data_IF_758489706122
#
_entry.id   IF_758489706122
#
_cell.length_a   1.000
_cell.length_b   1.000
_cell.length_c   1.000
_cell.angle_alpha   90.00
_cell.angle_beta   90.00
_cell.angle_gamma   90.00
#
_symmetry.space_group_name_H-M   'P 1'
#
loop_
_entity.id
_entity.type
_entity.pdbx_description
1 polymer ?
#
# COMPACT_ATOMS: atom_id res chain seq x y z
N UNK A 1 -27.98 -26.93 6.33
CA UNK A 1 -27.00 -26.00 6.33
C UNK A 1 -26.45 -25.86 7.70
N UNK A 2 -24.77 -25.96 7.56
CA UNK A 2 -24.22 -26.02 8.78
C UNK A 2 -23.92 -24.86 9.41
N UNK A 3 -24.27 -24.86 10.57
CA UNK A 3 -23.84 -23.44 11.52
C UNK A 3 -22.34 -22.71 11.00
N UNK A 4 -21.39 -23.79 10.98
CA UNK A 4 -20.00 -23.87 10.83
C UNK A 4 -19.70 -22.67 9.50
N UNK A 5 -20.56 -23.16 8.47
CA UNK A 5 -21.00 -22.46 7.05
C UNK A 5 -21.31 -21.36 6.95
N UNK A 6 -22.17 -21.22 7.47
CA UNK A 6 -22.88 -19.68 8.16
C UNK A 6 -21.98 -18.65 8.61
N UNK A 7 -21.11 -19.15 9.49
CA UNK A 7 -20.46 -18.58 10.25
C UNK A 7 -18.84 -18.19 9.13
N UNK A 8 -18.49 -19.09 8.93
CA UNK A 8 -17.10 -19.18 8.14
C UNK A 8 -17.73 -17.61 6.87
N UNK A 9 -18.80 -17.95 6.19
CA UNK A 9 -19.24 -17.14 4.99
C UNK A 9 -19.51 -15.70 5.87
N UNK A 10 -19.91 -15.48 6.98
CA UNK A 10 -20.27 -13.76 7.56
C UNK A 10 -18.32 -13.07 7.82
N UNK A 11 -18.08 -14.52 8.26
CA UNK A 11 -16.72 -13.76 8.72
C UNK A 11 -15.78 -13.34 7.22
N UNK A 12 -15.58 -14.04 6.55
CA UNK A 12 -14.93 -14.02 4.76
C UNK A 12 -15.46 -13.07 4.13
N UNK A 13 -15.32 -11.64 4.96
CA UNK A 13 -15.71 -10.28 4.26
C UNK A 13 -14.80 -10.30 2.86
N UNK A 14 -14.73 -10.08 1.42
CA UNK A 14 -13.62 -10.16 0.61
C UNK A 14 -12.76 -8.60 1.04
N UNK A 15 -11.35 -8.41 0.49
CA UNK A 15 -10.61 -7.29 0.47
C UNK A 15 -11.50 -5.88 -0.15
N UNK A 16 -11.93 -6.46 -1.04
CA UNK A 16 -12.51 -5.07 -1.35
C UNK A 16 -14.56 -5.76 -1.67
N UNK A 17 -15.06 -4.26 -1.45
CA UNK A 17 -16.62 -3.99 -1.95
C UNK A 17 -17.12 -4.73 -3.28
N UNK A 18 -18.32 -5.61 -3.25
CA UNK A 18 -19.06 -6.20 -4.51
C UNK A 18 -19.02 -5.29 -5.96
N UNK A 19 -19.42 -3.50 -5.08
CA UNK A 19 -18.97 -2.67 -6.33
C UNK A 19 -17.94 -1.98 -5.93
N UNK A 20 -17.08 -1.79 -7.02
CA UNK A 20 -16.13 -1.30 -6.55
C UNK A 20 -16.51 0.26 -7.66
N UNK A 21 -16.04 1.14 -7.68
CA UNK A 21 -16.48 2.08 -8.85
C UNK A 21 -15.42 2.29 -9.32
N UNK A 22 -15.51 2.92 -10.62
CA UNK A 22 -13.96 3.46 -11.11
C UNK A 22 -13.27 4.53 -10.44
N UNK A 23 -11.72 4.40 -10.41
CA UNK A 23 -11.26 5.41 -9.55
C UNK A 23 -11.80 5.90 -7.95
N UNK A 24 -11.79 4.26 -7.19
CA UNK A 24 -12.28 4.54 -5.52
C UNK A 24 -10.60 4.88 -5.73
N UNK A 25 -10.35 5.85 -4.74
CA UNK A 25 -8.92 5.84 -3.98
C UNK A 25 -8.63 4.74 -3.10
N UNK A 26 -7.31 3.77 -3.74
CA UNK A 26 -7.05 2.87 -3.71
C UNK A 26 -6.28 3.71 -1.86
N UNK A 27 -6.82 3.13 -0.83
CA UNK A 27 -6.07 3.13 0.56
C UNK A 27 -5.18 2.09 0.77
N UNK A 28 -3.93 1.96 1.16
CA UNK A 28 -3.05 0.78 1.33
C UNK A 28 -3.19 0.35 2.03
N UNK A 29 -3.53 -0.79 2.40
CA UNK A 29 -3.28 -1.45 3.73
C UNK A 29 -2.46 -1.52 4.70
N UNK A 30 -2.41 -0.67 6.13
CA UNK A 30 -1.20 -0.48 7.12
C UNK A 30 -1.55 -1.38 7.81
N UNK A 31 -0.30 -2.39 8.70
CA UNK A 31 0.16 -2.64 9.63
C UNK A 31 -0.59 -2.45 10.79
N UNK A 32 -0.80 -3.05 11.51
CA UNK A 32 -1.17 -2.40 13.21
C UNK A 32 -0.07 -2.09 14.23
N UNK A 33 1.21 -2.56 13.21
CA UNK A 33 2.29 -2.24 13.97
C UNK A 33 3.44 -2.07 13.09
N UNK A 34 4.06 -1.44 12.36
CA UNK A 34 4.66 -1.43 11.55
C UNK A 34 5.72 -1.05 11.96
N UNK A 35 6.77 -1.29 11.20
CA UNK A 35 8.38 -1.06 11.55
C UNK A 35 8.36 0.91 11.19
N UNK A 36 8.72 1.45 11.90
CA UNK A 36 8.98 3.07 12.12
C UNK A 36 10.58 3.34 12.41
N UNK A 37 10.83 4.30 11.85
CA UNK A 37 12.15 5.04 11.97
C UNK A 37 11.69 6.24 13.63
N UNK A 38 12.94 6.54 14.36
CA UNK A 38 12.92 7.32 15.23
C UNK A 38 12.48 8.28 14.79
N UNK A 39 12.05 9.98 15.85
CA UNK A 39 11.41 10.92 15.04
C UNK A 39 12.53 11.83 13.96
N UNK A 40 13.95 11.95 15.04
CA UNK A 40 14.90 12.34 14.20
C UNK A 40 15.30 11.73 12.79
N UNK A 41 15.12 10.24 12.78
CA UNK A 41 15.60 9.69 11.65
C UNK A 41 14.38 10.04 9.93
N UNK A 42 12.79 9.98 10.99
CA UNK A 42 11.85 10.51 10.13
C UNK A 42 11.86 11.84 9.36
N UNK A 43 12.44 12.23 10.20
CA UNK A 43 12.69 14.09 9.94
C UNK A 43 13.71 14.15 8.31
N UNK A 44 14.67 13.46 8.99
CA UNK A 44 15.71 13.30 8.07
C UNK A 44 15.29 12.44 6.22
N UNK A 45 14.67 11.27 6.93
CA UNK A 45 14.04 10.82 5.15
C UNK A 45 12.54 11.25 4.79
N UNK A 46 11.95 12.46 5.46
CA UNK A 46 10.72 12.55 4.76
C UNK A 46 9.41 11.76 5.15
N UNK A 47 10.06 10.47 5.75
CA UNK A 47 8.63 9.31 6.08
C UNK A 47 9.09 9.09 7.18
N UNK A 48 8.25 8.19 8.23
CA UNK A 48 8.27 7.65 9.52
C UNK A 48 8.13 6.36 8.77
N UNK A 49 7.70 5.85 7.76
CA UNK A 49 8.25 4.52 7.39
C UNK A 49 9.14 4.11 6.18
N UNK A 50 10.08 3.39 6.63
CA UNK A 50 11.41 3.05 6.08
C UNK A 50 10.92 2.38 4.76
N UNK A 51 10.09 1.48 4.70
CA UNK A 51 9.50 1.30 2.78
C UNK A 51 9.28 1.96 2.34
N UNK A 52 8.93 3.66 2.45
CA UNK A 52 8.94 4.73 1.50
C UNK A 52 10.34 5.15 1.52
N UNK A 53 10.68 5.30 2.23
CA UNK A 53 12.40 5.65 1.77
C UNK A 53 12.83 4.97 0.72
N UNK A 54 12.71 4.67 -0.11
CA UNK A 54 13.06 4.43 -1.72
C UNK A 54 14.19 5.19 -2.79
N UNK A 55 15.22 5.01 -2.75
CA UNK A 55 16.23 5.62 -3.40
C UNK A 55 16.03 5.82 -4.57
N UNK A 56 16.35 6.66 -5.11
CA UNK A 56 15.68 8.29 -6.74
C UNK A 56 16.30 7.31 -7.83
N UNK A 57 15.77 6.62 -8.87
CA UNK A 57 16.82 5.86 -9.55
C UNK A 57 16.85 6.64 -11.18
N UNK A 58 16.51 8.15 -11.22
CA UNK A 58 16.93 8.99 -12.11
C UNK A 58 16.86 8.63 -13.68
N UNK A 59 16.58 7.79 -14.00
CA UNK A 59 17.35 7.03 -15.27
C UNK A 59 16.39 6.32 -16.04
N UNK A 60 15.67 6.92 -17.40
CA UNK A 60 16.09 6.95 -18.20
C UNK A 60 14.57 7.84 -19.56
N UNK A 61 14.22 8.77 -19.21
CA UNK A 61 13.98 9.46 -19.91
C UNK A 61 14.76 10.74 -20.86
N UNK A 62 16.03 9.91 -20.91
CA UNK A 62 16.59 10.89 -21.95
C UNK A 62 16.26 10.23 -23.74
N UNK A 63 15.39 11.17 -24.40
CA UNK A 63 14.89 10.27 -25.70
C UNK A 63 15.45 10.68 -26.64
N UNK A 64 16.42 9.33 -27.53
CA UNK A 64 16.86 9.12 -28.53
C UNK A 64 16.96 10.47 -29.18
N UNK A 65 18.40 10.85 -29.47
CA UNK A 65 18.53 12.24 -30.30
C UNK A 65 18.94 11.09 -31.34
N UNK A 66 18.44 11.02 -32.41
CA UNK A 66 18.93 10.94 -33.87
C UNK A 66 19.46 11.26 -34.57
N UNK A 67 20.70 11.35 -35.15
CA UNK A 67 20.94 12.38 -36.10
C UNK A 67 21.81 11.72 -37.07
#
# INVERSE_FOLDING_TARGET
MDIINTVISRYTTSKFPEKTPPAMAYVPFQESNPKTYSPVQALDAGTVFPELNKPFYGNKCGGVKNG
#
